data_IF_039120796364
#
_entry.id   IF_039120796364
#
_cell.length_a   1.000
_cell.length_b   1.000
_cell.length_c   1.000
_cell.angle_alpha   90.00
_cell.angle_beta   90.00
_cell.angle_gamma   90.00
#
_symmetry.space_group_name_H-M   'P 1'
#
loop_
_entity.id
_entity.type
_entity.pdbx_description
1 polymer ?
#
# COMPACT_ATOMS: atom_id res chain seq x y z
N UNK A 1 18.14 -7.96 39.88
CA UNK A 1 18.77 -6.87 40.24
C UNK A 1 19.11 -6.25 38.41
N UNK A 2 17.86 -5.68 37.68
CA UNK A 2 17.62 -4.17 37.66
C UNK A 2 19.01 -3.49 36.70
N UNK A 3 18.69 -3.40 35.68
CA UNK A 3 18.67 -1.83 34.65
C UNK A 3 17.71 -1.67 33.85
N UNK A 4 16.47 -1.33 34.03
CA UNK A 4 15.63 0.19 33.74
C UNK A 4 15.65 0.91 33.37
N UNK A 5 15.49 1.73 32.89
CA UNK A 5 15.37 3.72 32.75
C UNK A 5 16.37 4.56 32.00
N UNK A 6 16.10 5.04 30.87
CA UNK A 6 16.00 6.27 31.42
C UNK A 6 15.98 7.40 29.93
N UNK A 7 14.90 6.31 28.57
CA UNK A 7 14.75 7.07 27.26
C UNK A 7 13.28 7.23 27.25
N UNK A 8 12.57 6.80 27.91
CA UNK A 8 11.22 7.04 27.54
C UNK A 8 10.55 8.43 27.99
N UNK A 9 11.07 9.53 28.37
CA UNK A 9 10.10 10.55 28.98
C UNK A 9 10.14 11.83 27.74
N UNK A 10 11.63 11.89 26.71
CA UNK A 10 11.79 12.99 25.87
C UNK A 10 10.55 12.49 24.78
N UNK A 11 10.00 11.56 24.50
CA UNK A 11 8.93 11.27 23.28
C UNK A 11 7.60 11.06 23.39
N UNK A 12 7.22 11.39 24.85
CA UNK A 12 5.87 11.61 25.53
C UNK A 12 6.08 13.46 25.17
N UNK A 13 6.49 14.39 25.62
CA UNK A 13 6.63 15.73 25.62
C UNK A 13 6.40 16.07 23.98
N UNK A 14 7.17 15.48 23.33
CA UNK A 14 6.91 15.88 21.64
C UNK A 14 5.71 15.61 21.09
N UNK A 15 5.20 14.04 21.75
CA UNK A 15 3.78 13.83 21.12
C UNK A 15 2.64 14.95 21.18
N UNK A 16 2.41 15.48 22.75
CA UNK A 16 1.95 16.26 23.27
C UNK A 16 1.54 17.84 22.70
N UNK A 17 2.39 18.15 22.28
CA UNK A 17 2.93 20.09 21.44
C UNK A 17 2.44 19.68 19.99
N UNK A 18 2.29 17.91 19.48
CA UNK A 18 2.21 17.96 17.67
C UNK A 18 0.10 17.89 18.15
N UNK A 19 -0.38 17.60 19.01
CA UNK A 19 -1.77 17.02 19.22
C UNK A 19 -2.32 18.68 19.50
N UNK A 20 -1.86 19.20 20.53
CA UNK A 20 -2.60 20.79 20.45
C UNK A 20 -1.93 21.52 19.14
N UNK A 21 -1.25 21.20 18.45
CA UNK A 21 -1.39 21.72 17.06
C UNK A 21 -2.24 20.96 16.38
N UNK A 22 -2.46 20.49 16.01
CA UNK A 22 -3.56 19.13 14.72
C UNK A 22 -4.92 19.80 15.19
N UNK A 23 -5.21 19.97 16.65
CA UNK A 23 -6.87 20.28 17.08
C UNK A 23 -6.71 21.57 16.46
N UNK A 24 -5.49 22.42 16.84
CA UNK A 24 -5.74 23.94 16.66
C UNK A 24 -5.82 24.32 15.23
N UNK A 25 -5.27 22.96 14.03
CA UNK A 25 -5.12 23.61 12.39
C UNK A 25 -7.14 22.34 12.20
N UNK A 26 -7.17 22.10 12.55
CA UNK A 26 -8.62 21.02 12.29
C UNK A 26 -9.71 22.31 12.85
N UNK A 27 -9.30 23.29 13.88
CA UNK A 27 -10.42 24.28 14.14
C UNK A 27 -10.71 25.45 13.27
N UNK A 28 -9.04 25.63 12.67
CA UNK A 28 -8.90 26.92 11.56
C UNK A 28 -9.19 25.95 10.30
N UNK A 29 -9.51 24.89 10.12
CA UNK A 29 -9.79 23.92 8.81
C UNK A 29 -11.85 24.37 8.61
N UNK A 30 -12.36 23.78 9.87
CA UNK A 30 -13.77 23.83 10.12
C UNK A 30 -14.25 25.17 9.87
N UNK A 31 -13.69 26.42 10.44
CA UNK A 31 -14.02 28.17 10.27
C UNK A 31 -13.83 27.94 8.79
N UNK A 32 -12.87 27.54 8.36
CA UNK A 32 -12.58 28.14 7.00
C UNK A 32 -13.49 27.56 5.77
N UNK A 33 -13.82 26.10 6.09
CA UNK A 33 -15.04 25.30 5.25
C UNK A 33 -16.29 25.98 5.63
N UNK A 34 -16.50 26.73 6.34
CA UNK A 34 -17.92 26.80 7.31
C UNK A 34 -18.05 28.35 6.67
N UNK A 35 -17.17 29.48 6.58
CA UNK A 35 -17.01 30.72 5.36
C UNK A 35 -17.27 30.06 3.83
N UNK A 36 -16.81 29.08 3.45
CA UNK A 36 -16.56 28.55 1.68
C UNK A 36 -17.90 28.37 1.57
N UNK A 37 -18.81 27.23 2.81
CA UNK A 37 -19.74 27.04 2.85
C UNK A 37 -21.32 27.99 2.85
N UNK A 38 -20.94 29.12 3.38
CA UNK A 38 -22.49 29.94 3.93
C UNK A 38 -22.02 30.69 2.14
N UNK A 39 -20.99 30.98 1.82
CA UNK A 39 -21.18 31.79 0.46
C UNK A 39 -21.55 31.23 -0.31
N UNK A 40 -22.51 30.28 -0.33
CA UNK A 40 -23.12 29.45 -1.76
C UNK A 40 -24.58 29.67 -2.25
N UNK A 41 -25.50 30.53 -0.67
CA UNK A 41 -26.54 29.91 -0.60
C UNK A 41 -27.22 31.59 -0.73
N UNK A 42 -26.79 32.39 -1.76
CA UNK A 42 -27.74 33.82 -2.48
C UNK A 42 -27.34 33.45 -4.44
N UNK A 43 -28.22 32.90 -4.73
CA UNK A 43 -28.82 33.25 -6.20
C UNK A 43 -29.88 32.07 -6.46
N UNK A 44 -31.12 33.08 -6.12
CA UNK A 44 -32.49 32.54 -6.42
C UNK A 44 -32.77 31.88 -7.79
N UNK A 45 -33.06 30.91 -8.01
CA UNK A 45 -34.18 30.24 -8.86
C UNK A 45 -35.02 31.37 -9.31
N UNK A 46 -35.34 31.73 -10.83
CA UNK A 46 -37.05 32.20 -11.30
C UNK A 46 -37.04 31.28 -12.64
N UNK A 47 -37.73 30.72 -12.23
CA UNK A 47 -38.79 29.79 -13.53
C UNK A 47 -40.14 30.60 -14.12
N UNK A 48 -40.07 30.84 -15.25
CA UNK A 48 -41.34 31.57 -16.03
C UNK A 48 -42.02 31.03 -17.18
N UNK A 49 -42.46 30.28 -17.29
CA UNK A 49 -43.23 29.62 -18.30
C UNK A 49 -43.71 30.24 -19.68
N UNK A 50 -43.58 29.34 -20.74
CA UNK A 50 -44.56 29.15 -21.93
C UNK A 50 -44.01 29.41 -23.17
N UNK A 51 -44.25 29.26 -24.41
CA UNK A 51 -44.44 29.47 -25.99
C UNK A 51 -43.45 28.94 -26.94
N UNK A 52 -44.43 28.12 -27.77
CA UNK A 52 -44.11 27.34 -28.77
C UNK A 52 -43.15 28.57 -29.90
N UNK A 53 -42.30 28.16 -30.27
CA UNK A 53 -40.92 28.44 -31.66
C UNK A 53 -39.73 27.46 -31.71
N UNK A 54 -39.71 27.74 -32.85
CA UNK A 54 -38.11 27.27 -32.91
C UNK A 54 -37.35 28.00 -33.46
N UNK A 55 -36.16 28.28 -32.21
CA UNK A 55 -35.08 29.60 -32.45
C UNK A 55 -33.79 28.18 -32.22
N UNK A 56 -32.67 28.51 -33.02
CA UNK A 56 -31.33 28.10 -33.12
C UNK A 56 -31.00 29.26 -32.12
N UNK A 57 -30.45 29.14 -30.88
CA UNK A 57 -29.74 29.96 -30.09
C UNK A 57 -28.31 29.11 -30.02
N UNK A 58 -27.50 30.33 -31.14
CA UNK A 58 -26.36 30.22 -30.72
C UNK A 58 -25.48 30.51 -28.95
N UNK A 59 -25.49 29.75 -28.16
CA UNK A 59 -24.96 30.06 -26.78
C UNK A 59 -23.52 30.38 -26.34
N UNK A 60 -23.57 31.81 -26.63
CA UNK A 60 -22.17 32.22 -27.00
C UNK A 60 -21.78 32.30 -25.34
N UNK A 61 -21.11 31.17 -24.60
CA UNK A 61 -20.51 31.27 -23.48
C UNK A 61 -19.93 32.67 -23.36
N UNK A 62 -20.18 33.43 -22.16
CA UNK A 62 -19.45 34.30 -21.57
C UNK A 62 -18.30 34.36 -21.14
N UNK A 63 -16.89 34.97 -21.53
CA UNK A 63 -15.67 34.36 -20.93
C UNK A 63 -15.19 34.68 -19.59
N UNK A 64 -16.23 34.76 -18.71
CA UNK A 64 -15.74 35.52 -17.33
C UNK A 64 -15.51 34.38 -16.25
N UNK A 65 -16.32 32.87 -16.74
CA UNK A 65 -16.61 31.72 -15.88
C UNK A 65 -15.70 30.65 -15.71
N UNK A 66 -14.61 31.23 -16.50
CA UNK A 66 -13.38 30.17 -16.56
C UNK A 66 -12.29 30.27 -15.43
N UNK A 67 -12.29 31.46 -15.11
CA UNK A 67 -10.73 31.65 -13.83
C UNK A 67 -11.49 30.97 -12.39
N UNK A 68 -12.50 30.80 -11.93
CA UNK A 68 -12.91 30.38 -10.87
C UNK A 68 -12.77 28.82 -10.80
N UNK A 69 -12.96 27.98 -11.70
CA UNK A 69 -13.32 26.57 -11.71
C UNK A 69 -11.96 25.95 -11.73
N UNK A 70 -10.80 27.00 -12.45
CA UNK A 70 -9.58 26.55 -12.63
C UNK A 70 -8.52 26.81 -10.73
N UNK A 71 -9.25 28.00 -9.97
CA UNK A 71 -8.34 28.52 -9.12
C UNK A 71 -9.09 26.94 -7.95
N UNK A 72 -10.53 26.34 -7.92
CA UNK A 72 -10.95 25.65 -6.97
C UNK A 72 -10.29 24.45 -7.37
N UNK A 73 -9.57 23.22 -8.23
CA UNK A 73 -9.25 21.93 -8.76
C UNK A 73 -7.45 22.80 -8.25
N UNK A 74 -7.27 23.75 -8.39
CA UNK A 74 -6.05 23.59 -7.95
C UNK A 74 -5.48 23.22 -6.47
N UNK A 75 -6.88 24.47 -5.60
CA UNK A 75 -6.79 23.99 -4.29
C UNK A 75 -6.90 22.60 -3.81
N UNK A 76 -7.69 21.60 -4.67
CA UNK A 76 -7.76 20.23 -4.60
C UNK A 76 -6.78 19.76 -4.63
N UNK A 77 -5.91 19.74 -5.77
CA UNK A 77 -4.47 19.56 -6.19
C UNK A 77 -3.76 19.83 -5.27
N UNK A 78 -3.81 20.85 -4.61
CA UNK A 78 -3.00 20.79 -3.49
C UNK A 78 -3.21 20.42 -2.03
N UNK A 79 -4.10 20.04 -1.30
CA UNK A 79 -4.75 19.64 -0.79
C UNK A 79 -4.33 18.05 -0.60
N UNK A 80 -4.78 17.76 -1.67
CA UNK A 80 -4.64 16.26 -2.30
C UNK A 80 -3.06 16.03 -1.91
N UNK A 81 -1.94 17.09 -2.65
CA UNK A 81 -0.30 16.83 -2.52
C UNK A 81 -0.06 17.09 -0.87
N UNK A 82 -0.65 17.36 -0.22
CA UNK A 82 -0.21 17.91 1.16
C UNK A 82 -0.66 16.52 1.77
N UNK A 83 -2.04 16.06 1.62
CA UNK A 83 -2.69 15.14 2.24
C UNK A 83 -1.66 13.57 2.15
N UNK A 84 -1.17 13.31 0.83
CA UNK A 84 0.09 12.26 0.81
C UNK A 84 1.24 12.28 1.41
N UNK A 85 1.63 14.08 1.31
CA UNK A 85 3.48 14.09 2.38
C UNK A 85 2.97 14.32 4.00
N UNK A 86 1.83 14.10 4.45
CA UNK A 86 1.75 14.23 5.59
C UNK A 86 1.39 12.71 6.35
N UNK A 87 1.78 12.16 5.58
CA UNK A 87 2.00 10.22 6.48
C UNK A 87 3.08 10.11 7.12
N UNK A 88 2.70 9.53 8.59
CA UNK A 88 3.30 9.65 9.38
C UNK A 88 4.36 8.48 9.09
N UNK A 89 5.21 8.54 9.22
CA UNK A 89 6.39 7.60 8.72
C UNK A 89 6.24 6.18 8.77
N UNK A 90 6.25 5.80 7.32
CA UNK A 90 5.73 4.20 6.93
C UNK A 90 6.68 2.92 7.35
N UNK A 91 5.66 2.53 8.62
CA UNK A 91 5.69 1.62 9.33
C UNK A 91 4.70 0.80 9.48
N UNK A 92 4.80 -0.18 8.57
CA UNK A 92 3.66 -1.23 8.27
C UNK A 92 3.31 -2.00 10.02
N UNK A 93 2.43 -1.80 10.60
CA UNK A 93 2.24 -2.97 11.49
C UNK A 93 1.48 -4.22 11.12
N UNK A 94 2.15 -5.41 12.39
CA UNK A 94 2.10 -6.88 12.18
C UNK A 94 0.88 -7.16 12.03
N UNK A 95 -0.43 -6.24 12.28
CA UNK A 95 -1.52 -6.38 11.37
C UNK A 95 -1.97 -5.81 9.80
N UNK A 96 -1.13 -4.83 9.78
CA UNK A 96 -1.27 -4.69 8.60
C UNK A 96 -0.80 -5.38 7.46
N UNK A 97 0.73 -6.29 8.47
CA UNK A 97 1.45 -6.83 7.24
C UNK A 97 1.03 -8.36 6.99
N UNK A 98 0.00 -9.08 8.23
CA UNK A 98 -0.62 -10.24 8.24
C UNK A 98 -2.40 -10.29 6.90
N UNK A 99 -2.53 -8.93 7.10
CA UNK A 99 -3.97 -8.49 6.18
C UNK A 99 -3.30 -8.13 4.35
N UNK A 100 -1.96 -7.47 4.46
CA UNK A 100 -1.71 -7.70 2.53
C UNK A 100 -0.94 -9.12 2.69
N UNK A 101 -0.82 -10.22 3.13
CA UNK A 101 -0.65 -11.26 3.26
C UNK A 101 -1.79 -11.94 2.35
N UNK A 102 -2.81 -11.69 3.10
CA UNK A 102 -4.39 -12.45 3.02
C UNK A 102 -4.96 -11.75 1.55
N UNK A 103 -4.71 -10.62 1.09
CA UNK A 103 -5.20 -9.53 -0.32
C UNK A 103 -4.00 -10.27 -0.96
N UNK A 104 -3.04 -10.57 -1.20
CA UNK A 104 -1.91 -11.00 -2.10
C UNK A 104 -2.03 -12.89 -2.74
N UNK A 105 -2.52 -13.09 -1.16
CA UNK A 105 -3.16 -14.65 -1.89
C UNK A 105 -4.50 -14.39 -2.19
N UNK A 106 -5.60 -13.61 -2.19
CA UNK A 106 -6.83 -13.91 -2.95
C UNK A 106 -6.11 -13.44 -3.64
N UNK A 107 -5.58 -12.25 -4.53
CA UNK A 107 -4.95 -12.10 -5.96
C UNK A 107 -4.50 -13.59 -6.65
N UNK A 108 -3.87 -14.41 -5.69
CA UNK A 108 -3.19 -14.88 -6.79
C UNK A 108 -3.68 -16.62 -6.41
N UNK A 109 -4.19 -17.23 -5.74
CA UNK A 109 -4.87 -18.56 -5.27
C UNK A 109 -5.78 -18.94 -6.30
N UNK A 110 -7.10 -17.73 -6.73
CA UNK A 110 -8.14 -18.58 -7.89
C UNK A 110 -7.26 -19.07 -9.08
N UNK A 111 -6.07 -18.20 -9.60
CA UNK A 111 -5.50 -18.63 -10.69
C UNK A 111 -5.14 -20.11 -10.98
N UNK A 112 -4.91 -21.08 -10.07
CA UNK A 112 -4.34 -22.30 -10.20
C UNK A 112 -5.52 -22.92 -8.93
N UNK A 113 -5.32 -24.38 -9.26
CA UNK A 113 -6.06 -25.39 -8.80
C UNK A 113 -5.13 -25.92 -7.31
N UNK A 114 -5.65 -25.32 -5.71
CA UNK A 114 -4.61 -25.31 -5.01
C UNK A 114 -5.61 -26.02 -3.86
N UNK A 115 -4.68 -26.62 -2.82
CA UNK A 115 -5.21 -27.39 -1.37
C UNK A 115 -5.19 -25.92 -0.42
N UNK A 116 -6.24 -25.75 0.02
CA UNK A 116 -6.13 -25.31 1.23
C UNK A 116 -4.75 -25.31 2.19
N UNK A 117 -4.83 -26.83 2.22
CA UNK A 117 -3.62 -27.27 3.47
C UNK A 117 -2.23 -26.79 2.81
N UNK A 118 -2.50 -27.08 1.67
CA UNK A 118 -0.95 -26.49 1.17
C UNK A 118 -0.61 -25.46 1.03
N UNK A 119 -1.46 -24.19 1.31
CA UNK A 119 -1.50 -23.00 1.49
C UNK A 119 -1.17 -22.12 2.71
N UNK A 120 -1.55 -23.01 3.95
CA UNK A 120 -1.85 -22.63 4.90
C UNK A 120 -0.34 -22.92 5.66
N UNK A 121 -0.03 -24.29 5.10
CA UNK A 121 1.49 -24.48 5.40
C UNK A 121 2.86 -24.00 4.85
N UNK A 122 2.20 -23.08 3.69
CA UNK A 122 3.13 -22.04 3.15
C UNK A 122 3.26 -20.62 4.00
N UNK A 123 2.09 -20.35 4.36
CA UNK A 123 1.75 -19.58 5.19
C UNK A 123 2.48 -18.97 6.30
N UNK A 124 2.87 -20.71 7.09
CA UNK A 124 3.52 -20.59 8.08
C UNK A 124 5.29 -21.03 7.85
N UNK A 125 5.57 -20.92 6.33
CA UNK A 125 7.02 -21.59 6.09
C UNK A 125 7.36 -22.43 6.10
N UNK A 126 6.60 -23.15 6.00
CA UNK A 126 6.53 -25.13 6.27
C UNK A 126 6.38 -25.83 4.40
N UNK A 127 7.67 -25.23 4.42
CA UNK A 127 8.52 -26.11 2.86
C UNK A 127 8.64 -27.35 2.78
N UNK A 128 8.52 -28.45 4.03
CA UNK A 128 8.65 -29.96 4.03
C UNK A 128 8.07 -30.61 3.13
N UNK A 129 7.51 -30.11 1.88
CA UNK A 129 6.21 -31.58 1.44
C UNK A 129 6.46 -31.19 -0.16
N UNK A 130 6.37 -31.95 -0.86
CA UNK A 130 6.31 -32.20 -2.24
C UNK A 130 5.29 -31.55 -2.73
N UNK A 131 5.56 -30.17 -3.18
CA UNK A 131 4.80 -28.93 -3.87
C UNK A 131 4.23 -29.71 -5.20
N UNK A 132 2.95 -29.15 -5.69
CA UNK A 132 2.62 -29.25 -7.48
C UNK A 132 2.72 -28.47 -8.00
N UNK A 133 2.73 -28.39 -9.48
CA UNK A 133 3.36 -27.99 -10.22
C UNK A 133 2.52 -26.15 -10.08
N UNK A 134 1.31 -26.56 -9.77
CA UNK A 134 0.14 -25.54 -9.80
C UNK A 134 0.86 -24.66 -8.38
N UNK A 135 1.08 -25.19 -7.47
CA UNK A 135 1.29 -24.15 -6.49
C UNK A 135 3.03 -23.64 -6.10
N UNK A 136 3.85 -24.07 -7.00
CA UNK A 136 5.16 -23.69 -7.50
C UNK A 136 4.70 -22.56 -7.99
N UNK A 137 3.79 -22.50 -8.97
CA UNK A 137 3.29 -21.30 -9.83
C UNK A 137 2.65 -20.17 -8.71
N UNK A 138 1.78 -20.76 -7.77
CA UNK A 138 1.02 -19.73 -6.92
C UNK A 138 2.44 -19.13 -6.40
N UNK A 139 3.40 -19.39 -5.83
CA UNK A 139 4.79 -19.01 -5.64
C UNK A 139 5.28 -18.25 -5.94
N UNK A 140 5.57 -18.05 -7.60
CA UNK A 140 6.08 -17.25 -8.81
C UNK A 140 4.82 -15.86 -9.21
N UNK A 141 3.45 -16.15 -8.97
CA UNK A 141 2.27 -15.03 -8.65
C UNK A 141 2.67 -14.32 -7.92
N UNK A 142 2.74 -14.52 -6.43
CA UNK A 142 3.00 -14.01 -5.37
C UNK A 142 3.69 -13.27 -5.70
N UNK A 143 5.07 -13.74 -5.90
CA UNK A 143 7.07 -13.12 -6.21
C UNK A 143 6.77 -11.81 -7.33
N UNK A 144 5.98 -12.23 -8.21
CA UNK A 144 5.69 -11.18 -9.02
C UNK A 144 5.22 -10.23 -8.96
N UNK A 145 4.32 -10.26 -8.50
CA UNK A 145 2.91 -9.46 -7.81
C UNK A 145 3.95 -8.60 -6.46
N UNK A 146 5.07 -8.98 -5.75
CA UNK A 146 5.87 -8.12 -4.68
C UNK A 146 7.07 -7.41 -5.67
N UNK A 147 7.18 -7.90 -7.40
CA UNK A 147 8.37 -7.30 -7.67
C UNK A 147 9.60 -7.64 -7.92
N UNK A 148 9.92 -8.74 -7.20
CA UNK A 148 11.22 -9.66 -6.64
C UNK A 148 11.54 -10.63 -7.45
N UNK A 149 10.50 -11.21 -8.48
CA UNK A 149 11.20 -12.00 -9.91
C UNK A 149 10.99 -11.49 -10.90
N UNK A 150 11.62 -11.96 -12.09
CA UNK A 150 10.79 -11.36 -13.62
C UNK A 150 9.83 -13.09 -13.45
N UNK A 151 9.53 -13.13 -15.07
CA UNK A 151 8.71 -13.58 -15.66
C UNK A 151 9.35 -14.79 -16.04
N UNK A 152 10.91 -15.09 -15.94
CA UNK A 152 11.75 -16.12 -15.94
C UNK A 152 11.75 -17.26 -14.81
N UNK A 153 11.41 -16.71 -13.64
CA UNK A 153 11.49 -16.44 -12.22
C UNK A 153 12.74 -16.36 -11.91
N UNK A 154 13.75 -15.59 -11.93
CA UNK A 154 14.75 -14.96 -12.00
C UNK A 154 14.85 -14.40 -10.91
N UNK A 155 15.17 -14.92 -9.65
CA UNK A 155 15.23 -13.35 -8.51
C UNK A 155 16.20 -12.66 -8.73
N UNK A 156 15.80 -11.17 -7.87
CA UNK A 156 16.03 -10.06 -8.19
C UNK A 156 17.04 -9.85 -6.88
N UNK A 157 17.66 -10.17 -6.26
CA UNK A 157 17.94 -9.94 -4.74
C UNK A 157 17.90 -8.06 -4.11
N UNK A 158 18.64 -7.35 -5.49
CA UNK A 158 18.59 -5.92 -5.14
C UNK A 158 17.45 -5.44 -4.98
N UNK A 159 16.41 -5.84 -5.98
CA UNK A 159 15.08 -5.46 -6.23
C UNK A 159 14.29 -5.86 -4.86
N UNK A 160 14.66 -6.75 -4.62
CA UNK A 160 13.87 -7.63 -3.36
C UNK A 160 14.23 -6.30 -1.76
N UNK A 161 15.74 -6.16 -1.82
CA UNK A 161 16.45 -5.68 -0.74
C UNK A 161 15.44 -4.17 -0.73
N UNK A 162 15.32 -3.42 -1.71
CA UNK A 162 14.72 -2.13 -1.70
C UNK A 162 13.29 -1.82 -1.38
N UNK A 163 12.27 -2.90 -1.88
CA UNK A 163 11.47 -3.40 -1.93
C UNK A 163 11.08 -4.00 -0.19
N UNK A 164 12.30 -4.32 0.41
CA UNK A 164 12.06 -4.54 2.44
C UNK A 164 10.85 -3.87 2.95
N UNK A 165 11.37 -2.38 2.94
CA UNK A 165 10.80 -1.39 3.45
C UNK A 165 8.99 -1.66 3.56
N UNK A 166 8.66 -1.99 2.52
CA UNK A 166 7.21 -2.00 1.83
C UNK A 166 6.52 -3.13 2.05
N UNK A 167 7.29 -4.62 2.27
CA UNK A 167 6.59 -5.95 2.28
C UNK A 167 6.56 -6.51 3.16
N UNK A 168 7.40 -5.82 4.49
CA UNK A 168 7.72 -6.71 5.85
C UNK A 168 7.67 -5.52 6.70
N UNK A 169 7.06 -5.87 8.05
CA UNK A 169 7.42 -4.87 9.35
C UNK A 169 9.09 -4.54 9.87
N UNK A 170 8.88 -3.61 10.27
CA UNK A 170 10.10 -3.26 10.67
C UNK A 170 10.97 -4.09 11.20
N UNK A 171 9.86 -4.54 12.52
CA UNK A 171 10.83 -5.74 13.38
C UNK A 171 11.58 -7.09 12.42
N UNK A 172 10.84 -7.39 11.09
CA UNK A 172 11.34 -8.25 10.64
C UNK A 172 12.48 -7.72 9.51
N UNK A 173 12.80 -6.47 9.20
CA UNK A 173 13.84 -6.35 8.20
C UNK A 173 14.72 -6.80 8.39
N UNK A 174 15.72 -6.77 9.21
CA UNK A 174 17.12 -7.39 9.42
C UNK A 174 16.90 -8.91 9.26
N UNK A 175 16.00 -9.72 9.46
CA UNK A 175 16.21 -11.24 9.55
C UNK A 175 15.58 -11.75 8.04
N UNK A 176 14.99 -10.96 6.93
CA UNK A 176 14.24 -10.63 6.04
C UNK A 176 15.28 -10.40 5.55
N UNK A 177 16.48 -9.37 5.70
CA UNK A 177 17.36 -8.87 4.44
C UNK A 177 18.35 -9.89 4.34
N UNK A 178 18.85 -11.13 5.99
CA UNK A 178 19.62 -11.78 5.90
C UNK A 178 19.62 -13.31 4.91
N UNK A 179 17.91 -13.26 5.30
CA UNK A 179 17.50 -14.34 4.45
C UNK A 179 17.55 -14.23 2.63
N UNK A 180 16.68 -12.79 2.79
CA UNK A 180 17.85 -12.61 1.01
C UNK A 180 18.91 -12.19 0.36
N UNK A 181 19.83 -12.51 1.21
CA UNK A 181 21.15 -11.99 0.90
C UNK A 181 21.79 -13.78 0.34
N UNK A 182 21.20 -14.37 1.71
CA UNK A 182 21.73 -15.83 1.97
C UNK A 182 21.16 -16.48 0.43
N UNK A 183 20.25 -16.35 0.19
CA UNK A 183 19.29 -16.70 -1.74
C UNK A 183 18.71 -16.32 -2.64
N UNK A 184 19.98 -15.51 -2.92
CA UNK A 184 20.30 -14.55 -4.17
C UNK A 184 20.52 -15.27 -4.96
N UNK A 185 21.01 -16.36 -4.85
CA UNK A 185 21.62 -17.43 -5.98
C UNK A 185 20.72 -18.99 -6.29
N UNK A 186 19.33 -18.61 -5.05
CA UNK A 186 18.78 -20.28 -4.75
C UNK A 186 18.26 -20.62 -6.01
N UNK A 187 17.21 -19.67 -7.08
CA UNK A 187 17.26 -19.61 -8.33
C UNK A 187 18.14 -20.68 -9.92
N UNK A 188 19.39 -19.98 -9.69
CA UNK A 188 19.92 -20.35 -10.67
C UNK A 188 20.42 -22.12 -10.53
N UNK A 189 20.23 -22.94 -10.06
CA UNK A 189 20.21 -24.62 -10.29
C UNK A 189 18.89 -25.06 -11.39
N UNK A 190 17.77 -23.93 -10.70
CA UNK A 190 16.45 -24.98 -11.48
C UNK A 190 16.65 -23.78 -12.79
N UNK A 191 15.82 -25.04 -13.81
CA UNK A 191 15.48 -24.48 -15.48
C UNK A 191 13.79 -24.09 -15.47
N UNK A 192 12.93 -24.75 -14.83
CA UNK A 192 11.40 -24.48 -14.81
C UNK A 192 11.22 -22.59 -14.21
N UNK A 193 10.71 -22.46 -14.34
CA UNK A 193 10.53 -20.75 -13.57
C UNK A 193 9.50 -20.80 -12.45
N UNK A 194 8.47 -21.61 -12.67
CA UNK A 194 7.74 -21.93 -10.72
C UNK A 194 8.39 -22.21 -10.23
N UNK A 195 9.08 -23.34 -10.43
CA UNK A 195 10.31 -24.15 -9.76
C UNK A 195 11.72 -23.26 -9.24
N UNK A 196 11.71 -22.41 -10.14
CA UNK A 196 13.35 -21.42 -9.29
C UNK A 196 12.29 -20.62 -8.66
N UNK A 197 11.10 -20.10 -8.48
CA UNK A 197 10.73 -19.23 -6.98
C UNK A 197 10.75 -20.19 -6.38
N UNK A 198 9.77 -21.20 -6.27
CA UNK A 198 9.31 -22.16 -5.01
C UNK A 198 10.79 -22.34 -4.23
N UNK A 199 11.51 -22.78 -4.84
CA UNK A 199 13.32 -23.01 -4.30
C UNK A 199 13.75 -22.29 -3.66
N UNK A 200 13.47 -20.82 -4.21
CA UNK A 200 13.78 -19.29 -3.80
C UNK A 200 13.48 -19.17 -2.56
N UNK A 201 11.62 -19.10 -2.51
CA UNK A 201 10.84 -19.50 -1.75
C UNK A 201 11.36 -20.15 -0.40
N UNK A 202 11.09 -21.66 -0.63
CA UNK A 202 11.62 -22.04 0.57
C UNK A 202 13.12 -22.11 1.22
N UNK A 203 14.21 -21.79 0.14
CA UNK A 203 15.36 -21.26 0.67
C UNK A 203 15.11 -19.82 1.66
N UNK A 204 14.17 -18.74 1.36
CA UNK A 204 14.41 -17.73 2.62
C UNK A 204 13.33 -18.41 3.50
N UNK A 205 12.52 -19.16 3.57
CA UNK A 205 11.86 -19.72 4.76
C UNK A 205 12.73 -20.34 5.81
N UNK A 206 14.23 -20.95 4.98
CA UNK A 206 15.02 -21.99 5.94
C UNK A 206 15.75 -20.74 6.27
N UNK A 207 16.32 -19.93 6.26
CA UNK A 207 16.99 -18.69 6.46
C UNK A 207 16.59 -17.76 7.10
N UNK A 208 14.85 -17.89 7.77
CA UNK A 208 13.80 -16.44 8.19
C UNK A 208 14.08 -16.90 9.69
N UNK A 209 14.71 -17.41 10.50
CA UNK A 209 14.80 -18.06 11.75
C UNK A 209 13.37 -18.41 12.22
N UNK A 210 12.56 -18.66 11.75
CA UNK A 210 11.34 -19.11 12.14
C UNK A 210 10.27 -18.08 12.62
N UNK A 211 10.14 -16.68 11.50
CA UNK A 211 9.90 -15.67 11.51
C UNK A 211 8.95 -15.76 9.88
N UNK A 212 9.27 -16.34 9.20
CA UNK A 212 8.53 -16.37 7.44
C UNK A 212 7.21 -16.55 7.67
N UNK A 213 6.46 -16.03 6.77
CA UNK A 213 5.28 -16.27 6.48
C UNK A 213 5.23 -15.75 5.01
N UNK A 214 4.76 -16.42 4.64
CA UNK A 214 4.08 -16.45 3.46
C UNK A 214 2.94 -16.19 2.95
N UNK A 215 2.14 -15.09 1.33
CA UNK A 215 0.77 -14.83 1.32
C UNK A 215 0.38 -16.30 1.19
#
# INVERSE_FOLDING_TARGET
MIQKSHHSGIFQSIRANKLTSYILYCIILYRLLKKVILFKSSKLFTLKIRGRAHITSTFVVPATMKHWKRRSFALLAIVLQVLVLLEPGMTMTMDQFMSSLDMIRSGCAPKFKLRNEDLDRLRDGDFSFEPSHDLMCYTKCVSLMAGTVNKKGEFNAAKALAQLPHLVPTEMLEVTRRSVEACRDAHKPYKESCERVFQTAKCLAANAEGTFKWP
#
